data_IF_912069895874
#
_entry.id   IF_912069895874
#
_cell.length_a   1.000
_cell.length_b   1.000
_cell.length_c   1.000
_cell.angle_alpha   90.00
_cell.angle_beta   90.00
_cell.angle_gamma   90.00
#
_symmetry.space_group_name_H-M   'P 1'
#
loop_
_entity.id
_entity.type
_entity.pdbx_description
1 polymer ?
#
# COMPACT_ATOMS: atom_id res chain seq x y z
N UNK A 1 -15.64 12.80 -15.57
CA UNK A 1 -14.76 11.44 -15.13
C UNK A 1 -15.79 11.17 -13.94
N UNK A 2 -15.96 9.79 -13.91
CA UNK A 2 -16.94 8.75 -13.21
C UNK A 2 -16.23 8.99 -11.72
N UNK A 3 -16.43 8.95 -10.54
CA UNK A 3 -15.63 8.43 -9.31
C UNK A 3 -15.26 7.00 -9.38
N UNK A 4 -16.20 6.43 -9.88
CA UNK A 4 -15.26 4.85 -9.70
C UNK A 4 -14.29 4.89 -10.27
N UNK A 5 -14.09 5.84 -12.02
CA UNK A 5 -13.30 5.36 -12.58
C UNK A 5 -11.78 6.00 -12.16
N UNK A 6 -11.62 7.10 -10.92
CA UNK A 6 -10.73 7.70 -10.33
C UNK A 6 -10.34 7.15 -9.53
N UNK A 7 -11.36 6.21 -8.88
CA UNK A 7 -10.71 5.05 -7.77
C UNK A 7 -9.85 3.68 -8.52
N UNK A 8 -10.31 3.51 -9.83
CA UNK A 8 -8.96 2.93 -10.29
C UNK A 8 -8.26 3.10 -11.16
N UNK A 9 -8.29 4.46 -11.08
CA UNK A 9 -6.22 5.14 -11.88
C UNK A 9 -5.66 5.22 -10.39
N UNK A 10 -6.31 5.61 -8.75
CA UNK A 10 -6.00 5.09 -7.78
C UNK A 10 -4.94 3.97 -7.40
N UNK A 11 -5.76 3.16 -8.08
CA UNK A 11 -5.55 1.61 -7.80
C UNK A 11 -4.11 0.91 -8.49
N UNK A 12 -4.41 1.59 -9.94
CA UNK A 12 -3.56 1.08 -10.80
C UNK A 12 -2.38 1.52 -10.19
N UNK A 13 -2.30 3.10 -9.66
CA UNK A 13 -0.92 4.19 -9.72
C UNK A 13 -0.22 3.31 -8.82
N UNK A 14 -1.46 2.61 -7.52
CA UNK A 14 -0.64 1.76 -5.89
C UNK A 14 -0.39 0.72 -6.68
N UNK A 15 -0.26 -0.14 -7.67
CA UNK A 15 -0.03 -1.30 -8.14
C UNK A 15 1.38 -0.90 -9.07
N UNK A 16 1.65 0.27 -10.14
CA UNK A 16 2.80 0.55 -10.56
C UNK A 16 3.96 0.98 -9.78
N UNK A 17 3.40 1.54 -8.49
CA UNK A 17 4.73 1.84 -7.63
C UNK A 17 4.61 0.52 -6.49
N UNK A 18 4.36 -0.60 -6.58
CA UNK A 18 4.63 -1.70 -6.10
C UNK A 18 5.34 -2.84 -6.89
N UNK A 19 4.97 -2.53 -8.39
CA UNK A 19 6.18 -2.93 -9.31
C UNK A 19 7.58 -2.09 -9.18
N UNK A 20 7.64 -1.08 -9.03
CA UNK A 20 8.76 -0.14 -9.26
C UNK A 20 9.30 -1.10 -7.81
N UNK A 21 8.72 -1.04 -6.51
CA UNK A 21 9.10 -1.34 -5.25
C UNK A 21 9.50 -2.73 -5.08
N UNK A 22 9.28 -3.64 -6.17
CA UNK A 22 9.90 -4.68 -6.57
C UNK A 22 11.35 -4.78 -7.19
N UNK A 23 11.16 -3.54 -8.07
CA UNK A 23 12.71 -3.77 -9.11
C UNK A 23 13.66 -2.79 -7.70
N UNK A 24 13.03 -1.65 -6.74
CA UNK A 24 13.94 -1.52 -5.70
C UNK A 24 14.43 -2.13 -5.11
N UNK A 25 13.53 -3.16 -4.71
CA UNK A 25 13.53 -4.30 -3.34
C UNK A 25 14.96 -5.27 -4.00
N UNK A 26 14.47 -5.75 -5.29
CA UNK A 26 16.08 -6.14 -6.13
C UNK A 26 17.01 -6.11 -5.96
N UNK A 27 17.21 -4.47 -6.06
CA UNK A 27 18.71 -4.00 -6.42
C UNK A 27 18.86 -3.64 -4.90
N UNK A 28 18.56 -3.18 -4.35
CA UNK A 28 18.88 -2.82 -2.43
C UNK A 28 18.68 -4.18 -1.81
N UNK A 29 18.26 -5.38 -1.97
CA UNK A 29 18.17 -6.19 -1.41
C UNK A 29 17.27 -6.26 -0.17
N UNK A 30 16.30 -5.16 0.02
CA UNK A 30 15.65 -4.85 1.19
C UNK A 30 14.05 -5.64 0.85
N UNK A 31 13.26 -5.65 1.75
CA UNK A 31 12.12 -5.96 1.66
C UNK A 31 10.83 -5.15 0.92
N UNK A 32 10.62 -6.23 -0.52
CA UNK A 32 9.61 -5.93 -1.54
C UNK A 32 8.58 -5.25 -0.30
N UNK A 33 7.87 -5.82 1.14
CA UNK A 33 6.81 -5.43 1.57
C UNK A 33 6.98 -3.49 2.20
N UNK A 34 8.09 -3.49 2.95
CA UNK A 34 8.59 -2.38 3.39
C UNK A 34 9.04 -0.97 2.49
N UNK A 35 9.79 -1.06 1.24
CA UNK A 35 9.50 -0.59 -0.05
C UNK A 35 7.88 -0.27 -0.55
N UNK A 36 7.18 -1.34 -1.00
CA UNK A 36 6.21 -0.58 -1.18
C UNK A 36 5.48 -0.32 -0.44
N UNK A 37 5.10 -0.64 0.83
CA UNK A 37 4.42 0.13 1.93
C UNK A 37 4.67 1.56 2.03
N UNK A 38 5.91 1.69 2.15
CA UNK A 38 6.64 3.12 2.17
C UNK A 38 5.99 4.48 1.14
N UNK A 39 6.14 3.58 -0.11
CA UNK A 39 5.62 4.14 -1.24
C UNK A 39 4.26 4.46 -1.17
N UNK A 40 3.74 3.75 -1.29
CA UNK A 40 2.32 4.21 -1.35
C UNK A 40 1.84 4.46 0.15
N UNK A 41 2.18 4.76 1.02
CA UNK A 41 2.08 5.66 2.48
C UNK A 41 1.95 6.80 2.42
N UNK A 42 3.46 7.02 1.66
CA UNK A 42 4.02 8.24 1.18
C UNK A 42 3.49 9.21 0.16
N UNK A 43 3.01 8.97 -0.65
CA UNK A 43 2.24 9.00 -1.50
C UNK A 43 0.68 9.32 -1.28
N UNK A 44 -0.08 8.74 -0.50
CA UNK A 44 -1.40 8.95 0.22
C UNK A 44 -1.28 9.98 1.03
N UNK A 45 -0.21 10.10 1.63
CA UNK A 45 0.01 11.26 2.70
C UNK A 45 0.30 12.80 1.64
N UNK A 46 1.24 12.33 0.96
CA UNK A 46 1.21 13.43 0.03
C UNK A 46 0.27 14.53 -0.80
N UNK A 47 -1.02 13.35 -1.03
CA UNK A 47 -1.48 13.60 -1.98
C UNK A 47 -2.98 14.18 -0.69
N UNK A 48 -3.13 13.48 0.47
CA UNK A 48 -3.79 14.17 1.72
C UNK A 48 -3.44 15.51 2.38
N UNK A 49 -2.22 16.04 2.11
CA UNK A 49 -2.07 16.83 2.40
C UNK A 49 -2.02 18.34 1.32
N UNK A 50 -1.48 18.12 0.42
CA UNK A 50 -2.00 18.69 -1.36
C UNK A 50 -3.03 19.31 -1.80
N UNK A 51 -4.12 18.39 -1.17
CA UNK A 51 -5.48 18.23 -1.84
C UNK A 51 -5.88 19.88 -1.48
N UNK A 52 -5.62 20.14 -0.49
CA UNK A 52 -6.04 21.56 0.28
C UNK A 52 -5.26 22.64 -0.10
N UNK A 53 -4.59 22.66 -0.97
CA UNK A 53 -4.05 23.42 -1.69
C UNK A 53 -4.90 23.68 -3.55
N UNK A 54 -5.60 22.50 -3.84
CA UNK A 54 -6.15 22.52 -5.31
C UNK A 54 -7.81 22.99 -4.83
N UNK A 55 -8.56 23.77 -6.42
CA UNK A 55 -9.94 24.30 -6.01
C UNK A 55 -10.64 22.39 -5.88
N UNK A 56 -11.89 22.99 -5.14
CA UNK A 56 -13.27 22.16 -4.64
C UNK A 56 -12.94 21.15 -6.22
N UNK A 57 -12.98 20.80 -7.43
CA UNK A 57 -13.44 20.17 -8.05
C UNK A 57 -12.16 18.93 -8.31
N UNK A 58 -11.05 19.60 -8.16
CA UNK A 58 -9.68 18.93 -8.34
C UNK A 58 -9.60 18.25 -6.64
N UNK A 59 -9.81 19.06 -5.70
CA UNK A 59 -10.03 18.05 -4.54
C UNK A 59 -10.23 17.11 -4.40
N UNK A 60 -12.16 16.46 -4.96
CA UNK A 60 -13.08 15.46 -5.15
C UNK A 60 -12.22 14.80 -6.33
N UNK A 61 -11.65 15.48 -6.88
CA UNK A 61 -10.90 13.86 -7.71
C UNK A 61 -9.49 13.15 -6.78
N UNK A 62 -9.24 13.96 -6.31
CA UNK A 62 -7.69 13.99 -5.27
C UNK A 62 -7.84 12.98 -4.49
N UNK A 63 -9.22 13.11 -3.71
CA UNK A 63 -10.07 12.40 -2.60
C UNK A 63 -10.14 10.62 -3.23
N UNK A 64 -11.08 11.18 -4.76
CA UNK A 64 -11.19 9.45 -5.12
C UNK A 64 -9.76 8.74 -5.58
N UNK A 65 -8.91 9.22 -6.20
CA UNK A 65 -7.91 8.74 -6.63
C UNK A 65 -7.27 8.00 -5.04
N UNK A 66 -7.24 9.17 -4.01
CA UNK A 66 -6.28 8.84 -2.91
C UNK A 66 -7.37 7.48 -2.23
N UNK A 67 -8.56 7.49 -2.26
CA UNK A 67 -9.43 6.19 -1.76
C UNK A 67 -8.74 4.63 -2.65
N UNK A 68 -8.09 4.78 -3.78
CA UNK A 68 -7.82 3.77 -4.77
C UNK A 68 -6.38 3.65 -4.10
N UNK A 69 -5.36 4.32 -3.57
CA UNK A 69 -4.43 4.38 -3.19
C UNK A 69 -4.63 3.83 -1.43
N UNK A 70 -5.45 3.83 -0.92
CA UNK A 70 -5.87 3.42 0.22
C UNK A 70 -6.02 2.37 0.39
N UNK A 71 -6.86 1.75 -0.51
CA UNK A 71 -7.57 0.31 -0.40
C UNK A 71 -6.43 -0.77 -0.68
N UNK A 72 -5.57 -0.30 -1.57
CA UNK A 72 -4.20 -1.02 -1.68
C UNK A 72 -3.12 -1.05 -0.50
N UNK A 73 -3.18 -0.07 0.53
CA UNK A 73 -2.17 0.10 0.95
C UNK A 73 -3.23 -0.64 2.56
N UNK A 74 -3.98 -0.51 2.27
CA UNK A 74 -5.03 -1.51 3.70
C UNK A 74 -5.29 -3.39 3.28
N UNK A 75 -5.05 -3.50 1.78
CA UNK A 75 -4.51 -4.88 1.33
C UNK A 75 -3.51 -5.25 1.67
N UNK A 76 -2.55 -4.54 1.13
CA UNK A 76 -1.23 -4.71 1.90
C UNK A 76 -0.79 -5.10 2.93
N UNK A 77 -1.37 -4.17 3.91
CA UNK A 77 -1.54 -3.98 5.66
C UNK A 77 -2.16 -5.29 6.33
N UNK A 78 -2.95 -5.75 5.97
CA UNK A 78 -3.67 -7.12 6.24
C UNK A 78 -2.97 -8.37 5.60
N UNK A 79 -2.36 -8.69 4.31
CA UNK A 79 -1.62 -9.44 3.83
C UNK A 79 -0.25 -9.48 5.19
N UNK A 80 0.10 -8.79 5.06
CA UNK A 80 1.31 -8.54 5.50
C UNK A 80 1.21 -8.76 7.37
N UNK A 81 0.17 -8.36 7.88
CA UNK A 81 -0.62 -8.47 9.24
C UNK A 81 -0.83 -10.70 9.52
N UNK A 82 -0.89 -10.85 8.42
CA UNK A 82 -1.68 -12.21 7.98
C UNK A 82 -0.17 -13.09 8.08
N UNK A 83 0.93 -12.72 7.33
CA UNK A 83 1.85 -13.24 7.02
C UNK A 83 2.61 -13.21 8.39
N UNK A 84 2.61 -12.29 8.97
CA UNK A 84 3.43 -11.85 10.28
C UNK A 84 2.45 -13.11 11.61
N UNK A 85 1.32 -13.16 11.62
CA UNK A 85 0.61 -14.09 12.57
C UNK A 85 0.73 -15.32 12.00
N UNK A 86 0.69 -15.94 11.10
CA UNK A 86 0.90 -16.95 10.44
C UNK A 86 2.48 -17.65 10.84
N UNK A 87 3.30 -16.60 11.02
CA UNK A 87 4.69 -16.91 11.07
C UNK A 87 4.84 -17.38 12.38
N UNK A 88 4.45 -16.68 13.40
CA UNK A 88 4.37 -16.68 14.88
C UNK A 88 3.78 -18.14 15.08
N UNK A 89 2.32 -18.63 14.86
CA UNK A 89 1.81 -19.51 15.24
C UNK A 89 2.98 -21.20 14.89
N UNK A 90 3.72 -20.80 14.08
CA UNK A 90 4.08 -21.91 13.21
C UNK A 90 5.36 -21.90 14.45
N UNK A 91 6.04 -20.38 14.31
CA UNK A 91 7.25 -20.87 15.47
C UNK A 91 7.02 -21.87 16.71
N UNK A 92 5.84 -21.11 17.40
CA UNK A 92 4.88 -21.40 18.87
C UNK A 92 4.78 -22.72 18.30
N UNK A 93 4.38 -23.28 16.89
CA UNK A 93 3.72 -24.99 16.92
C UNK A 93 5.70 -25.98 16.97
N UNK A 94 5.93 -25.33 16.33
CA UNK A 94 7.92 -26.33 15.82
C UNK A 94 8.35 -26.11 17.48
N UNK A 95 8.47 -25.24 18.44
CA UNK A 95 9.16 -25.00 19.47
C UNK A 95 8.45 -26.01 20.44
N UNK A 96 7.19 -26.09 20.69
CA UNK A 96 5.97 -27.55 21.09
C UNK A 96 6.37 -28.86 20.93
N UNK A 97 7.04 -29.12 19.38
CA UNK A 97 7.53 -30.19 18.84
C UNK A 97 8.56 -30.78 19.52
N UNK A 98 9.46 -29.98 19.90
CA UNK A 98 11.16 -30.17 20.07
C UNK A 98 11.24 -29.69 21.81
N UNK A 99 10.44 -29.27 22.33
CA UNK A 99 10.07 -29.60 24.11
C UNK A 99 9.46 -30.82 24.59
#
# INVERSE_FOLDING_TARGET
>A
MGSIQMILIGFCFAIFFFTLSFVISKLGKISVYWVSLGANAGFFLAFLFVQRAFPAEAQTALFYLNLGILTFVLIQAALGLAHWLLKKTTTRQKNWKHS
#
